data_IF_438968341873
#
_entry.id   IF_438968341873
#
_cell.length_a   1.000
_cell.length_b   1.000
_cell.length_c   1.000
_cell.angle_alpha   90.00
_cell.angle_beta   90.00
_cell.angle_gamma   90.00
#
_symmetry.space_group_name_H-M   'P 1'
#
loop_
_entity.id
_entity.type
_entity.pdbx_description
1 polymer ?
#
# COMPACT_ATOMS: atom_id res chain seq x y z
N UNK A 1 -15.17 5.43 5.57
CA UNK A 1 -14.02 6.38 5.60
C UNK A 1 -13.25 5.85 3.93
N UNK A 2 -12.81 5.87 3.08
CA UNK A 2 -11.92 5.79 1.96
C UNK A 2 -11.01 6.76 2.22
N UNK A 3 -9.04 6.12 2.66
CA UNK A 3 -8.42 6.84 2.84
C UNK A 3 -7.93 7.24 1.24
N UNK A 4 -8.45 6.91 0.32
CA UNK A 4 -7.96 7.58 -0.67
C UNK A 4 -9.20 7.92 -1.52
N UNK A 5 -10.42 8.18 -1.47
CA UNK A 5 -11.24 8.34 -2.46
C UNK A 5 -11.76 7.60 -3.08
N UNK A 6 -12.60 7.84 -4.59
CA UNK A 6 -13.04 7.01 -5.24
C UNK A 6 -12.07 6.54 -6.86
N UNK A 7 -11.02 5.90 -5.80
CA UNK A 7 -10.04 5.69 -6.91
C UNK A 7 -10.59 4.47 -7.79
N UNK A 8 -11.04 4.60 -9.01
CA UNK A 8 -11.64 3.46 -9.72
C UNK A 8 -10.28 3.60 -10.68
N UNK A 9 -8.88 3.52 -10.57
CA UNK A 9 -7.59 3.03 -11.29
C UNK A 9 -6.88 2.72 -9.92
N UNK A 10 -6.70 1.58 -9.57
CA UNK A 10 -5.77 0.77 -8.51
C UNK A 10 -5.06 -0.11 -9.57
N UNK A 11 -5.25 -0.71 -10.80
CA UNK A 11 -4.63 -1.17 -11.70
C UNK A 11 -3.19 -1.11 -12.12
N UNK A 12 -3.04 0.06 -11.58
CA UNK A 12 -1.46 1.23 -12.34
C UNK A 12 -0.31 1.29 -11.09
N UNK A 13 -1.22 1.24 -10.06
CA UNK A 13 -0.28 1.33 -8.40
C UNK A 13 0.90 0.50 -8.11
N UNK A 14 0.67 -0.64 -8.71
CA UNK A 14 1.34 -1.65 -8.71
C UNK A 14 2.44 -1.89 -9.43
N UNK A 15 2.56 -1.22 -10.66
CA UNK A 15 3.23 -1.33 -11.50
C UNK A 15 4.42 0.03 -11.52
N UNK A 16 3.95 0.86 -10.26
CA UNK A 16 5.03 1.72 -9.85
C UNK A 16 6.04 0.77 -8.92
N UNK A 17 6.12 -0.07 -9.06
CA UNK A 17 7.20 -0.82 -7.86
C UNK A 17 7.69 -2.32 -9.22
N UNK A 18 9.52 -1.87 -9.03
CA UNK A 18 10.26 -2.60 -10.10
C UNK A 18 10.54 -4.02 -9.45
N UNK A 19 10.33 -3.99 -8.15
CA UNK A 19 10.48 -5.12 -6.80
C UNK A 19 9.22 -5.69 -6.59
N UNK A 20 9.21 -7.06 -7.66
CA UNK A 20 8.15 -8.36 -6.66
C UNK A 20 7.92 -8.28 -5.39
N UNK A 21 7.96 -7.96 -4.27
CA UNK A 21 7.66 -8.03 -3.34
C UNK A 21 7.14 -6.73 -2.53
N UNK A 22 7.90 -5.61 -2.89
CA UNK A 22 7.23 -4.19 -2.79
C UNK A 22 5.80 -4.36 -3.83
N UNK A 23 5.65 -4.79 -4.89
CA UNK A 23 4.42 -4.66 -5.65
C UNK A 23 3.38 -5.48 -5.05
N UNK A 24 3.81 -6.90 -4.10
CA UNK A 24 2.72 -7.49 -3.76
C UNK A 24 2.12 -6.97 -2.30
N UNK A 25 3.22 -6.31 -1.63
CA UNK A 25 2.90 -5.39 -0.66
C UNK A 25 1.40 -4.29 -0.57
N UNK A 26 1.94 -3.71 -1.89
CA UNK A 26 1.12 -2.76 -2.48
C UNK A 26 -0.31 -3.25 -3.11
N UNK A 27 -0.30 -4.14 -3.47
CA UNK A 27 -1.80 -5.18 -3.92
C UNK A 27 -2.08 -5.19 -2.69
N UNK A 28 -1.47 -6.13 -1.79
CA UNK A 28 -2.53 -6.11 -0.13
C UNK A 28 -3.20 -4.81 0.40
N UNK A 29 -1.97 -3.32 0.28
CA UNK A 29 -2.76 -2.71 0.57
C UNK A 29 -3.97 -2.21 -0.26
N UNK A 30 -3.86 -2.19 -1.20
CA UNK A 30 -5.04 -2.05 -2.01
C UNK A 30 -6.01 -2.62 -1.55
N UNK A 31 -6.17 -4.41 -2.10
CA UNK A 31 -6.88 -5.01 -1.15
C UNK A 31 -7.94 -4.51 0.29
N UNK A 32 -6.81 -4.56 1.00
CA UNK A 32 -7.43 -3.72 2.39
C UNK A 32 -7.98 -2.53 2.18
N UNK A 33 -7.77 -1.56 1.39
CA UNK A 33 -8.20 -0.05 1.64
C UNK A 33 -9.83 -0.27 0.56
N UNK A 34 -9.99 -1.13 -0.51
CA UNK A 34 -11.09 -1.39 -1.45
C UNK A 34 -12.13 -2.25 -0.79
N UNK A 35 -11.48 -3.37 -0.47
CA UNK A 35 -12.62 -4.43 -0.36
C UNK A 35 -12.89 -4.84 1.83
N UNK A 36 -11.92 -4.06 2.29
CA UNK A 36 -11.29 -4.59 3.81
C UNK A 36 -10.62 -5.74 4.05
N UNK A 37 -10.19 -6.39 5.12
CA UNK A 37 -9.12 -7.59 4.95
C UNK A 37 -9.87 -8.98 5.27
N UNK A 38 -11.35 -8.83 4.01
CA UNK A 38 -11.68 -10.30 3.88
C UNK A 38 -11.00 -10.69 2.35
N UNK A 39 -9.73 -10.03 1.86
CA UNK A 39 -9.33 -10.86 1.37
C UNK A 39 -7.89 -11.77 1.68
N UNK A 40 -8.23 -12.64 2.86
CA UNK A 40 -7.36 -13.66 3.64
C UNK A 40 -6.30 -14.02 2.46
N UNK A 41 -6.46 -14.17 1.58
CA UNK A 41 -5.26 -14.69 0.60
C UNK A 41 -4.31 -13.69 0.53
N UNK A 42 -4.21 -12.37 0.11
CA UNK A 42 -2.90 -11.37 0.07
C UNK A 42 -2.39 -11.53 1.51
N UNK A 43 -3.15 -11.31 2.18
CA UNK A 43 -2.58 -11.20 3.77
C UNK A 43 -1.14 -12.39 4.10
N UNK A 44 -1.94 -13.05 3.76
CA UNK A 44 -1.18 -14.52 3.67
C UNK A 44 0.26 -14.63 2.76
N UNK A 45 0.20 -14.59 1.32
CA UNK A 45 1.31 -14.16 0.65
C UNK A 45 2.32 -13.41 0.84
N UNK A 46 2.16 -11.86 1.63
CA UNK A 46 3.25 -10.84 1.87
C UNK A 46 3.30 -11.45 3.52
N UNK A 47 2.87 -12.10 3.90
CA UNK A 47 3.29 -12.82 5.26
C UNK A 47 4.49 -13.81 5.48
N UNK A 48 5.38 -13.44 3.67
CA UNK A 48 6.47 -14.40 3.79
C UNK A 48 7.08 -13.43 5.25
N UNK A 49 7.98 -15.08 5.88
CA UNK A 49 9.12 -14.84 6.90
C UNK A 49 9.97 -13.75 6.72
N UNK A 50 10.21 -13.16 5.22
CA UNK A 50 11.28 -12.16 5.08
C UNK A 50 11.16 -10.92 4.95
N UNK A 51 9.83 -10.58 4.34
CA UNK A 51 9.55 -9.32 4.51
C UNK A 51 9.65 -8.36 6.02
N UNK A 52 10.30 -7.39 5.52
CA UNK A 52 10.37 -6.57 6.74
C UNK A 52 9.68 -5.21 6.94
N UNK A 53 9.19 -5.00 7.95
CA UNK A 53 8.50 -4.24 8.53
C UNK A 53 8.75 -2.69 8.07
N UNK A 54 9.91 -2.54 7.16
CA UNK A 54 10.82 -1.50 6.41
C UNK A 54 9.86 -1.49 4.97
N UNK A 55 10.05 -2.56 4.46
CA UNK A 55 9.27 -2.72 3.14
C UNK A 55 7.86 -2.21 3.24
N UNK A 56 7.16 -2.71 4.36
CA UNK A 56 5.33 -2.59 4.47
C UNK A 56 5.56 -0.76 4.66
N UNK A 57 6.50 -0.16 5.21
CA UNK A 57 6.43 1.36 5.64
C UNK A 57 7.02 2.01 4.40
N UNK A 58 7.84 1.53 3.24
CA UNK A 58 8.32 2.06 2.19
C UNK A 58 7.34 1.96 1.51
N UNK A 59 6.56 0.96 1.11
CA UNK A 59 5.52 0.61 0.43
C UNK A 59 4.54 1.70 0.58
N UNK A 60 4.04 1.47 1.67
CA UNK A 60 2.57 2.76 2.45
C UNK A 60 3.17 3.95 1.78
N UNK A 61 4.37 4.63 2.46
CA UNK A 61 5.11 5.78 2.13
C UNK A 61 4.74 5.71 0.65
N UNK A 62 5.18 5.26 -0.51
CA UNK A 62 5.33 5.57 -1.89
C UNK A 62 4.07 5.45 -2.61
N UNK A 63 2.80 4.83 -2.07
CA UNK A 63 1.32 5.00 -2.15
C UNK A 63 0.56 6.57 -1.67
N UNK A 64 1.44 6.83 -0.73
CA UNK A 64 1.00 8.33 -0.44
C UNK A 64 1.31 9.07 -1.66
N UNK A 65 2.69 8.81 -1.63
CA UNK A 65 3.44 9.72 -2.71
C UNK A 65 3.01 9.76 -4.17
N UNK A 66 2.89 8.90 -5.20
CA UNK A 66 1.89 8.37 -6.38
C UNK A 66 0.81 8.91 -6.42
N UNK A 67 -0.45 8.59 -5.53
CA UNK A 67 -1.27 9.27 -5.44
C UNK A 67 -1.58 10.44 -4.97
N UNK A 68 -0.16 11.51 -4.72
CA UNK A 68 -0.34 12.73 -4.30
C UNK A 68 -1.25 13.25 -3.16
N UNK A 69 -1.14 12.68 -2.01
CA UNK A 69 -1.24 12.18 -0.63
C UNK A 69 -0.13 12.18 0.09
N UNK A 70 1.05 13.16 0.19
CA UNK A 70 2.27 13.06 0.30
C UNK A 70 1.73 13.67 1.69
N UNK A 71 1.50 15.23 1.95
CA UNK A 71 0.77 15.68 2.70
C UNK A 71 -0.37 14.65 4.29
N UNK A 72 -1.20 14.13 3.64
CA UNK A 72 -1.42 13.46 4.50
C UNK A 72 -0.92 12.18 5.49
N UNK A 73 0.26 11.96 4.66
CA UNK A 73 1.28 10.56 5.47
C UNK A 73 2.03 11.37 5.87
N UNK A 74 2.33 12.96 5.57
CA UNK A 74 3.13 13.20 6.53
C UNK A 74 2.81 13.52 8.16
N UNK A 75 1.69 14.10 8.09
CA UNK A 75 0.41 14.32 9.00
C UNK A 75 0.30 12.81 9.83
N UNK A 76 -0.16 11.84 9.68
CA UNK A 76 -0.20 10.20 9.99
C UNK A 76 1.35 10.12 10.76
N UNK A 77 2.19 10.46 10.36
CA UNK A 77 3.55 10.06 10.62
C UNK A 77 4.39 11.14 11.72
N UNK A 78 3.81 12.33 11.57
CA UNK A 78 4.35 13.14 12.73
C UNK A 78 5.65 13.80 11.99
N UNK A 79 5.77 13.48 10.11
CA UNK A 79 6.95 14.22 9.69
C UNK A 79 6.65 16.02 9.54
N UNK A 80 7.48 16.51 9.73
CA UNK A 80 7.46 18.10 9.49
C UNK A 80 8.39 18.24 7.87
#
# INVERSE_FOLDING_TARGET
>A
FRILGDFKHNDSLSECFENIEEERVCNSFISWFNDGSHGISDDLFVQSQDTSIETYLKVFEKIFKETGHEAHYKMMMRIK
#
